data_IF_304971257973
#
_entry.id   IF_304971257973
#
_cell.length_a   1.000
_cell.length_b   1.000
_cell.length_c   1.000
_cell.angle_alpha   90.00
_cell.angle_beta   90.00
_cell.angle_gamma   90.00
#
_symmetry.space_group_name_H-M   'P 1'
#
loop_
_entity.id
_entity.type
_entity.pdbx_description
1 polymer ?
#
# COMPACT_ATOMS: atom_id res chain seq x y z
N UNK A 1 20.14 6.31 -57.45
CA UNK A 1 19.67 6.52 -55.98
C UNK A 1 19.05 5.07 -55.05
N UNK A 2 19.90 4.53 -54.60
CA UNK A 2 19.69 3.27 -53.66
C UNK A 2 20.57 3.21 -52.99
N UNK A 3 20.05 2.67 -51.94
CA UNK A 3 20.78 2.17 -50.91
C UNK A 3 21.53 3.08 -49.75
N UNK A 4 20.96 4.19 -49.30
CA UNK A 4 21.15 4.77 -47.79
C UNK A 4 19.72 5.18 -46.93
N UNK A 5 18.79 5.00 -47.46
CA UNK A 5 17.67 4.79 -46.87
C UNK A 5 17.21 4.16 -45.74
N UNK A 6 18.17 2.96 -45.53
CA UNK A 6 17.76 1.74 -44.66
C UNK A 6 18.78 2.09 -43.76
N UNK A 7 19.65 2.64 -43.93
CA UNK A 7 21.04 2.95 -42.55
C UNK A 7 20.39 3.78 -41.32
N UNK A 8 19.16 4.86 -41.63
CA UNK A 8 18.71 5.75 -41.18
C UNK A 8 17.71 5.18 -40.24
N UNK A 9 16.79 4.44 -40.72
CA UNK A 9 15.88 3.85 -39.96
C UNK A 9 16.11 2.97 -38.60
N UNK A 10 17.60 1.94 -38.98
CA UNK A 10 17.69 1.13 -37.87
C UNK A 10 17.84 1.95 -36.42
N UNK A 11 18.42 3.21 -36.29
CA UNK A 11 19.28 3.94 -35.09
C UNK A 11 17.47 4.86 -34.75
N UNK A 12 16.75 5.26 -35.50
CA UNK A 12 15.53 5.62 -35.57
C UNK A 12 14.34 4.86 -34.60
N UNK A 13 14.60 3.76 -34.82
CA UNK A 13 13.62 2.61 -34.14
C UNK A 13 14.32 2.37 -33.03
N UNK A 14 15.90 2.35 -32.65
CA UNK A 14 15.90 2.26 -31.40
C UNK A 14 16.37 3.46 -30.72
N UNK A 15 16.14 4.59 -30.52
CA UNK A 15 15.47 6.03 -30.12
C UNK A 15 14.30 5.95 -29.63
N UNK A 16 13.16 5.32 -30.31
CA UNK A 16 11.79 5.32 -30.16
C UNK A 16 11.63 3.91 -29.28
N UNK A 17 12.29 2.87 -29.20
CA UNK A 17 12.24 1.83 -28.17
C UNK A 17 12.73 2.16 -27.10
N UNK A 18 13.88 3.46 -26.84
CA UNK A 18 14.31 3.72 -25.80
C UNK A 18 13.64 5.10 -24.93
N UNK A 19 12.74 5.37 -25.93
CA UNK A 19 12.02 6.32 -25.25
C UNK A 19 10.17 5.95 -24.89
N UNK A 20 10.20 4.91 -25.48
CA UNK A 20 9.07 4.09 -24.90
C UNK A 20 9.32 3.03 -23.65
N UNK A 21 10.29 2.67 -23.55
CA UNK A 21 10.52 2.19 -22.63
C UNK A 21 11.21 2.63 -21.47
N UNK A 22 11.52 3.59 -21.19
CA UNK A 22 12.28 4.77 -19.86
C UNK A 22 11.43 5.27 -19.40
N UNK A 23 9.87 5.12 -19.22
CA UNK A 23 8.84 5.37 -18.64
C UNK A 23 8.47 4.06 -17.82
N UNK A 24 8.73 3.13 -18.08
CA UNK A 24 8.41 1.70 -17.07
C UNK A 24 9.98 1.99 -16.26
N UNK A 25 9.29 2.04 -14.76
CA UNK A 25 9.63 1.42 -13.40
C UNK A 25 9.72 2.66 -12.12
N UNK A 26 8.66 3.49 -12.53
CA UNK A 26 8.43 4.45 -10.99
C UNK A 26 7.02 3.70 -11.13
N UNK A 27 6.71 2.84 -9.81
CA UNK A 27 6.11 2.28 -9.13
C UNK A 27 4.30 3.83 -8.69
N UNK A 28 2.94 3.01 -9.42
CA UNK A 28 2.55 4.66 -8.98
C UNK A 28 2.22 4.70 -7.82
N UNK A 29 2.09 5.99 -6.90
CA UNK A 29 1.35 6.12 -5.64
C UNK A 29 0.51 5.71 -5.17
N UNK A 30 -0.44 4.94 -6.23
CA UNK A 30 -1.79 3.97 -5.75
C UNK A 30 -1.14 3.09 -5.69
N UNK A 31 -0.23 1.88 -6.85
CA UNK A 31 0.16 0.85 -5.99
C UNK A 31 0.94 1.04 -5.00
N UNK A 32 1.72 2.11 -4.44
CA UNK A 32 2.92 2.23 -3.12
C UNK A 32 1.48 1.83 -2.33
N UNK A 33 0.80 2.85 -2.27
CA UNK A 33 -0.38 2.30 -1.07
C UNK A 33 -0.69 1.27 -0.76
N UNK A 34 -1.24 0.50 -2.03
CA UNK A 34 -1.75 -1.28 -1.95
C UNK A 34 -0.67 -1.50 -1.40
N UNK A 35 0.29 -1.34 -1.64
CA UNK A 35 1.65 -2.60 -1.23
C UNK A 35 1.95 -2.35 0.37
N UNK A 36 1.95 -1.21 0.78
CA UNK A 36 2.04 -0.84 2.12
C UNK A 36 0.92 -1.15 2.98
N UNK A 37 -0.38 -1.42 2.18
CA UNK A 37 -1.77 -1.56 3.27
C UNK A 37 -1.49 -2.89 3.06
N UNK A 38 -1.31 -3.91 2.06
CA UNK A 38 -1.13 -5.07 2.20
C UNK A 38 -0.41 -6.06 3.11
N UNK A 39 1.12 -5.04 2.98
CA UNK A 39 2.39 -5.48 4.18
C UNK A 39 1.42 -5.39 5.83
N UNK A 40 0.88 -4.21 5.60
CA UNK A 40 0.68 -3.35 7.32
C UNK A 40 -0.65 -4.61 7.53
N UNK A 41 -1.71 -5.46 6.98
CA UNK A 41 -2.38 -6.39 7.13
C UNK A 41 -1.79 -7.29 7.69
N UNK A 42 -0.96 -7.86 6.77
CA UNK A 42 -0.01 -9.09 6.65
C UNK A 42 0.74 -9.08 8.29
N UNK A 43 1.50 -7.98 8.68
CA UNK A 43 1.95 -7.64 9.88
C UNK A 43 1.54 -7.98 10.91
N UNK A 44 0.23 -7.13 11.04
CA UNK A 44 -0.67 -7.10 12.00
C UNK A 44 -1.48 -8.28 12.58
N UNK A 45 -2.36 -8.71 11.48
CA UNK A 45 -2.49 -10.31 11.35
C UNK A 45 -1.68 -11.30 12.02
N UNK A 46 -0.09 -11.49 11.45
CA UNK A 46 0.80 -12.01 11.97
C UNK A 46 0.67 -11.79 13.70
N UNK A 47 0.65 -10.73 13.85
CA UNK A 47 1.39 -10.11 15.54
C UNK A 47 0.08 -10.62 16.19
N UNK A 48 -1.17 -10.46 15.91
CA UNK A 48 -2.54 -10.94 16.49
C UNK A 48 -2.48 -12.23 17.16
N UNK A 49 -2.10 -12.90 15.68
CA UNK A 49 -2.27 -14.52 15.67
C UNK A 49 -0.98 -15.36 16.10
N UNK A 50 -0.12 -14.45 17.02
CA UNK A 50 1.02 -14.73 17.55
C UNK A 50 2.18 -15.63 16.52
N UNK A 51 2.01 -15.33 15.06
CA UNK A 51 3.22 -16.09 14.91
C UNK A 51 4.80 -14.99 14.55
N UNK A 52 4.55 -13.78 15.17
CA UNK A 52 5.40 -12.97 14.98
C UNK A 52 5.11 -12.08 16.63
N UNK A 53 6.33 -12.29 17.80
CA UNK A 53 6.49 -11.74 18.60
C UNK A 53 5.95 -9.91 18.74
N UNK A 54 5.58 -9.35 19.43
CA UNK A 54 5.64 -7.89 19.33
C UNK A 54 6.97 -7.06 19.00
N UNK A 55 7.71 -7.25 18.86
CA UNK A 55 9.15 -6.38 19.06
C UNK A 55 9.37 -6.68 17.16
N UNK A 56 9.07 -8.36 16.90
CA UNK A 56 9.07 -8.04 15.38
C UNK A 56 8.17 -7.60 14.77
N UNK A 57 7.12 -7.15 15.14
CA UNK A 57 6.00 -6.57 14.63
C UNK A 57 6.17 -5.09 14.37
N UNK A 58 6.62 -4.34 15.77
CA UNK A 58 6.57 -3.36 15.95
C UNK A 58 8.14 -2.85 14.67
N UNK A 59 9.12 -3.48 14.73
CA UNK A 59 10.33 -2.61 13.66
C UNK A 59 9.78 -3.73 11.98
N UNK A 60 9.40 -4.77 12.03
CA UNK A 60 8.52 -4.56 10.60
C UNK A 60 7.73 -3.51 10.36
N UNK A 61 6.46 -2.91 11.07
CA UNK A 61 5.79 -1.74 11.32
C UNK A 61 6.72 -0.63 10.30
N UNK A 62 7.49 -0.52 11.45
CA UNK A 62 8.62 0.90 11.34
C UNK A 62 9.30 0.80 10.42
N UNK A 63 9.35 -0.38 9.18
CA UNK A 63 9.76 0.23 7.87
C UNK A 63 8.36 0.51 6.84
N UNK A 64 7.24 0.40 6.85
CA UNK A 64 6.32 0.56 6.05
C UNK A 64 5.46 1.83 6.49
N UNK A 65 5.35 2.23 7.85
CA UNK A 65 4.59 3.04 8.61
C UNK A 65 5.50 3.99 9.25
N UNK A 66 4.97 5.55 9.54
CA UNK A 66 5.68 6.78 10.42
C UNK A 66 4.29 6.88 11.56
N UNK A 67 5.13 7.96 12.16
CA UNK A 67 3.86 8.74 13.40
C UNK A 67 2.79 9.55 12.06
N UNK A 68 1.83 9.57 13.13
CA UNK A 68 1.13 8.86 14.14
C UNK A 68 0.91 7.40 13.90
N UNK A 69 0.49 6.93 12.73
CA UNK A 69 -0.07 5.39 12.90
C UNK A 69 0.95 4.32 13.18
N UNK A 70 2.19 4.91 13.38
CA UNK A 70 2.94 3.72 13.88
C UNK A 70 3.18 3.02 15.59
N UNK A 71 2.62 4.82 15.85
CA UNK A 71 2.50 4.61 17.72
C UNK A 71 1.13 3.81 17.93
N UNK A 72 0.22 4.04 17.34
CA UNK A 72 -1.41 3.53 16.98
C UNK A 72 -1.05 2.20 17.07
N UNK A 73 -0.61 1.69 16.40
CA UNK A 73 -0.71 -0.14 15.63
C UNK A 73 -0.01 -0.26 16.99
N UNK A 74 1.26 0.21 17.10
CA UNK A 74 2.38 -0.88 18.37
C UNK A 74 1.38 -0.74 19.31
N UNK A 75 0.26 0.23 19.78
CA UNK A 75 -0.40 0.85 21.40
C UNK A 75 -1.48 -0.71 21.09
N UNK A 76 -2.17 -0.67 19.88
CA UNK A 76 -3.08 -1.78 20.01
C UNK A 76 -2.97 -3.30 19.81
N UNK A 77 -1.36 -2.96 19.42
CA UNK A 77 -1.00 -4.63 19.84
C UNK A 77 -0.67 -5.19 21.19
N UNK A 78 -1.07 -4.17 22.17
CA UNK A 78 -0.72 -4.49 23.72
C UNK A 78 -2.52 -4.95 24.66
N UNK A 79 -3.26 -4.31 23.33
CA UNK A 79 -5.27 -4.42 23.96
C UNK A 79 -5.76 -5.53 23.61
N UNK A 80 -5.47 -6.24 22.67
CA UNK A 80 -6.03 -7.25 22.32
C UNK A 80 -5.70 -8.74 22.30
N UNK A 81 -6.69 -9.46 22.66
CA UNK A 81 -6.75 -11.02 22.56
C UNK A 81 -7.16 -11.08 21.50
N UNK A 82 -6.39 -12.14 20.39
CA UNK A 82 -6.45 -12.80 19.66
C UNK A 82 -7.45 -13.40 19.06
N UNK A 83 -8.57 -13.80 20.36
CA UNK A 83 -10.15 -14.61 20.00
C UNK A 83 -10.78 -13.58 19.38
N UNK A 84 -10.75 -12.08 19.59
CA UNK A 84 -11.50 -11.06 19.47
C UNK A 84 -11.71 -10.27 17.79
N UNK A 85 -10.74 -10.49 17.33
CA UNK A 85 -10.29 -10.48 15.84
C UNK A 85 -10.19 -11.43 14.90
N UNK A 86 -11.54 -10.89 13.57
CA UNK A 86 -11.38 -11.74 12.58
C UNK A 86 -10.34 -11.88 11.82
N UNK A 87 -9.74 -13.16 11.32
CA UNK A 87 -8.93 -13.16 9.91
C UNK A 87 -9.59 -12.50 8.68
N UNK A 88 -8.38 -11.66 8.33
CA UNK A 88 -8.80 -11.34 6.95
C UNK A 88 -7.82 -12.46 5.73
N UNK A 89 -8.74 -12.89 4.91
CA UNK A 89 -7.90 -14.01 4.29
C UNK A 89 -7.68 -12.99 2.57
N UNK A 90 -8.32 -11.84 2.44
CA UNK A 90 -7.70 -11.57 1.04
C UNK A 90 -8.32 -10.27 1.68
N UNK A 91 -7.71 -9.10 0.66
CA UNK A 91 -8.27 -7.82 0.41
C UNK A 91 -7.71 -7.43 -0.92
N UNK A 92 -9.08 -7.24 -1.61
CA UNK A 92 -9.48 -6.25 -3.44
C UNK A 92 -9.28 -4.77 -2.74
N UNK A 93 -8.20 -3.82 -3.81
CA UNK A 93 -8.85 -2.20 -3.73
C UNK A 93 -9.52 -2.25 -5.19
N UNK A 94 -11.21 -1.76 -4.18
CA UNK A 94 -12.15 -1.46 -5.49
C UNK A 94 -11.99 0.26 -6.47
N UNK A 95 -11.41 0.71 -4.78
CA UNK A 95 -10.41 2.36 -5.71
C UNK A 95 -9.67 2.65 -4.58
N UNK A 96 -8.72 3.13 -5.28
CA UNK A 96 -7.63 4.15 -5.32
C UNK A 96 -7.01 5.00 -5.78
N UNK A 97 -7.72 6.59 -5.24
CA UNK A 97 -7.75 7.76 -5.83
C UNK A 97 -7.11 8.46 -4.96
N UNK A 98 -5.93 8.97 -5.88
CA UNK A 98 -4.77 9.99 -5.29
C UNK A 98 -5.92 11.46 -5.36
N UNK A 99 -6.20 11.72 -4.41
CA UNK A 99 -7.24 12.92 -3.84
C UNK A 99 -6.04 14.54 -3.63
N UNK A 100 -4.97 14.73 -2.93
CA UNK A 100 -4.12 15.75 -2.76
C UNK A 100 -2.61 14.80 -2.79
N UNK A 101 -1.69 16.14 -3.48
CA UNK A 101 0.02 15.95 -3.25
C UNK A 101 0.19 17.24 -2.27
N UNK A 102 0.46 17.40 -1.21
CA UNK A 102 0.76 17.95 -0.72
C UNK A 102 2.28 18.66 0.22
N UNK A 103 3.51 19.20 0.12
CA UNK A 103 4.94 18.74 0.18
C UNK A 103 5.35 17.52 0.47
N UNK A 104 5.66 16.72 1.51
CA UNK A 104 5.81 15.16 1.31
C UNK A 104 5.19 14.57 1.91
N UNK A 105 3.72 15.06 1.75
CA UNK A 105 2.49 13.98 1.92
C UNK A 105 1.66 13.80 0.71
N UNK A 106 1.02 12.35 0.28
CA UNK A 106 0.23 12.16 -0.48
C UNK A 106 -1.06 11.69 0.06
N UNK A 107 -1.91 12.60 -0.38
CA UNK A 107 -3.57 11.47 -0.02
C UNK A 107 -4.14 10.92 -0.61
N UNK A 108 -5.16 9.77 -0.01
CA UNK A 108 -6.12 9.10 -1.29
C UNK A 108 -7.33 8.58 -0.39
N UNK A 109 -8.18 8.66 -1.43
CA UNK A 109 -9.46 7.86 -1.05
C UNK A 109 -9.20 6.66 -1.78
N UNK A 110 -9.26 5.13 -0.65
CA UNK A 110 -9.54 4.19 -0.86
C UNK A 110 -10.41 3.49 -0.71
N UNK A 111 -10.81 2.15 -1.27
CA UNK A 111 -12.13 1.67 -1.28
C UNK A 111 -11.64 0.04 -1.04
N UNK A 112 -11.94 -0.64 0.06
CA UNK A 112 -11.25 -1.90 0.31
C UNK A 112 -12.45 -2.95 0.76
N UNK A 113 -12.77 -3.99 -0.03
CA UNK A 113 -13.11 -4.97 -0.26
C UNK A 113 -12.57 -6.23 1.16
N UNK A 114 -12.47 -6.63 1.84
CA UNK A 114 -12.15 -7.38 3.04
C UNK A 114 -12.85 -8.91 2.78
N UNK A 115 -11.91 -9.69 2.98
CA UNK A 115 -12.94 -11.08 2.93
C UNK A 115 -12.30 -11.86 4.35
N UNK A 116 -13.47 -11.68 5.35
CA UNK A 116 -13.25 -12.08 6.70
C UNK A 116 -13.58 -13.25 6.71
N UNK A 117 -13.08 -14.14 7.96
CA UNK A 117 -12.94 -15.48 8.55
C UNK A 117 -13.50 -14.82 9.94
N UNK A 118 -14.50 -14.73 10.20
CA UNK A 118 -14.86 -14.59 11.82
C UNK A 118 -16.13 -16.18 12.55
N UNK A 119 -15.67 -15.84 13.57
CA UNK A 119 -16.17 -17.11 14.59
C UNK A 119 -17.52 -18.19 14.07
N UNK A 120 -18.26 -17.88 13.15
CA UNK A 120 -19.61 -18.46 13.08
C UNK A 120 -19.15 -18.32 11.65
N UNK A 121 -18.96 -18.25 10.39
CA UNK A 121 -18.67 -17.78 9.22
C UNK A 121 -17.90 -16.76 8.96
N UNK A 122 -17.42 -16.98 7.41
CA UNK A 122 -16.78 -16.02 6.38
C UNK A 122 -17.94 -15.04 5.61
N UNK A 123 -17.20 -14.01 5.79
CA UNK A 123 -18.32 -12.58 5.27
C UNK A 123 -17.31 -11.48 4.60
N UNK A 124 -17.80 -10.48 3.76
CA UNK A 124 -17.43 -10.07 3.04
C UNK A 124 -17.79 -8.49 3.48
N UNK A 125 -17.14 -7.46 3.56
CA UNK A 125 -16.98 -6.30 4.05
C UNK A 125 -16.32 -5.04 3.31
N UNK A 126 -17.31 -3.87 2.79
CA UNK A 126 -16.36 -2.99 2.01
C UNK A 126 -16.57 -1.82 2.75
N UNK A 127 -15.36 -1.27 2.96
CA UNK A 127 -15.18 0.15 3.47
C UNK A 127 -14.25 0.67 2.99
N UNK A 128 -14.68 2.58 3.29
CA UNK A 128 -14.15 3.40 2.62
C UNK A 128 -12.93 3.68 3.75
N UNK A 129 -11.84 4.30 3.24
CA UNK A 129 -10.95 4.99 3.97
C UNK A 129 -10.32 6.67 3.54
N UNK A 130 -9.42 6.67 4.17
CA UNK A 130 -8.22 7.60 4.15
C UNK A 130 -7.22 7.75 4.73
N UNK A 131 -6.37 7.26 3.61
CA UNK A 131 -5.07 7.01 3.60
C UNK A 131 -3.75 8.38 3.18
N UNK A 132 -2.95 8.53 3.77
CA UNK A 132 -2.15 9.24 3.57
C UNK A 132 -0.40 8.83 3.87
N UNK A 133 -0.08 8.86 2.67
CA UNK A 133 1.75 8.40 2.46
C UNK A 133 2.57 9.34 2.92
N UNK A 134 3.38 9.70 3.62
CA UNK A 134 4.67 10.41 3.91
C UNK A 134 5.74 9.91 3.29
N UNK A 135 6.28 11.05 2.62
CA UNK A 135 7.56 10.78 1.65
C UNK A 135 8.67 11.16 2.93
N UNK A 136 9.85 10.41 2.86
CA UNK A 136 10.66 9.76 3.81
C UNK A 136 12.47 9.62 2.51
N UNK A 137 13.42 9.68 3.74
CA UNK A 137 14.69 9.36 3.26
C UNK A 137 14.77 8.16 2.43
N UNK A 138 13.89 7.28 2.68
CA UNK A 138 13.95 5.88 2.54
C UNK A 138 12.36 5.05 1.80
N UNK A 139 12.05 6.24 0.91
CA UNK A 139 10.44 6.46 0.36
C UNK A 139 9.38 6.62 1.01
N UNK A 140 8.41 5.97 0.59
CA UNK A 140 6.98 6.25 0.87
C UNK A 140 6.96 5.19 2.23
N UNK A 141 5.90 5.87 3.20
CA UNK A 141 5.48 5.05 4.93
C UNK A 141 3.88 5.61 4.63
N UNK A 142 3.37 4.83 5.19
CA UNK A 142 2.24 5.12 5.47
C UNK A 142 2.01 5.97 7.27
N UNK A 143 1.30 7.62 7.07
CA UNK A 143 1.43 7.80 7.92
C UNK A 143 -0.30 7.93 8.66
N UNK A 144 -1.16 7.94 7.51
CA UNK A 144 -2.53 7.60 8.50
C UNK A 144 -3.34 6.24 7.56
N UNK A 145 -4.50 5.63 8.10
CA UNK A 145 -5.03 4.33 7.73
C UNK A 145 -6.54 4.54 8.47
N UNK A 146 -7.02 5.59 8.24
CA UNK A 146 -8.78 6.24 9.06
C UNK A 146 -9.56 5.32 8.15
N UNK A 147 -10.73 4.80 8.82
CA UNK A 147 -12.23 4.89 8.32
C UNK A 147 -12.70 6.59 7.28
N UNK A 148 -13.45 6.37 6.46
CA UNK A 148 -13.20 8.00 6.05
C UNK A 148 -14.94 8.03 6.37
N UNK A 149 -15.00 9.24 7.50
CA UNK A 149 -16.03 9.96 7.89
C UNK A 149 -16.91 10.49 7.00
N UNK A 150 -18.53 10.16 6.88
CA UNK A 150 -19.58 10.81 6.57
C UNK A 150 -19.24 11.82 7.00
N UNK A 151 -19.30 13.06 6.31
CA UNK A 151 -19.86 14.57 6.91
C UNK A 151 -21.20 14.91 6.59
#
# INVERSE_FOLDING_TARGET
MKQYDKLLILPAIIIIIAGIFSGFSNQSYDQIAEDLLRERTEILQNAYYGKIDRNKAEAALSKIETYPLLSEDVGNLKDYDASQLDIVKSMDFIIVNQETKMFDYISFHTKIRWYMSGLSSDYVSENEYSVILKSTSEGYKLSEFNPKQEY
#
